data_IF_014960850118
#
_entry.id   IF_014960850118
#
_cell.length_a   1.000
_cell.length_b   1.000
_cell.length_c   1.000
_cell.angle_alpha   90.00
_cell.angle_beta   90.00
_cell.angle_gamma   90.00
#
_symmetry.space_group_name_H-M   'P 1'
#
loop_
_entity.id
_entity.type
_entity.pdbx_description
1 polymer ?
#
# COMPACT_ATOMS: atom_id res chain seq x y z
N UNK A 1 34.71 -13.41 -34.12
CA UNK A 1 33.43 -14.17 -33.62
C UNK A 1 33.41 -14.61 -32.12
N UNK A 2 34.42 -14.38 -31.43
CA UNK A 2 34.59 -15.31 -29.93
C UNK A 2 33.06 -14.41 -29.10
N UNK A 3 33.31 -13.24 -28.98
CA UNK A 3 31.77 -12.77 -28.33
C UNK A 3 30.45 -13.76 -28.51
N UNK A 4 30.02 -13.97 -29.79
CA UNK A 4 28.83 -14.74 -29.43
C UNK A 4 28.06 -16.02 -28.45
N UNK A 5 29.26 -16.72 -28.73
CA UNK A 5 29.95 -17.89 -27.88
C UNK A 5 29.36 -17.75 -26.29
N UNK A 6 29.48 -16.34 -25.70
CA UNK A 6 29.54 -16.17 -24.39
C UNK A 6 28.12 -15.81 -24.04
N UNK A 7 27.34 -14.77 -25.19
CA UNK A 7 25.60 -14.65 -25.25
C UNK A 7 24.78 -15.71 -24.77
N UNK A 8 25.29 -16.73 -25.49
CA UNK A 8 24.81 -17.91 -25.85
C UNK A 8 24.29 -18.49 -24.28
N UNK A 9 26.00 -19.12 -23.86
CA UNK A 9 25.85 -19.59 -22.78
C UNK A 9 25.39 -19.63 -21.67
N UNK A 10 25.69 -17.94 -21.48
CA UNK A 10 24.74 -17.23 -20.31
C UNK A 10 23.19 -17.43 -20.42
N UNK A 11 22.79 -17.06 -21.37
CA UNK A 11 21.09 -17.15 -21.68
C UNK A 11 20.90 -18.62 -21.77
N UNK A 12 21.45 -19.94 -22.16
CA UNK A 12 20.99 -21.10 -21.72
C UNK A 12 21.54 -21.82 -20.39
N UNK A 13 22.54 -20.91 -19.51
CA UNK A 13 22.30 -20.81 -17.86
C UNK A 13 21.39 -20.24 -17.60
N UNK A 14 20.67 -19.08 -17.99
CA UNK A 14 19.83 -18.37 -17.10
C UNK A 14 18.54 -19.44 -17.70
N UNK A 15 18.55 -19.58 -18.64
CA UNK A 15 16.84 -20.96 -18.76
C UNK A 15 17.07 -22.21 -18.05
N UNK A 16 17.76 -22.25 -18.04
CA UNK A 16 18.35 -24.00 -17.05
C UNK A 16 18.10 -23.34 -15.58
N UNK A 17 18.58 -22.18 -15.17
CA UNK A 17 18.63 -21.58 -13.88
C UNK A 17 16.68 -21.62 -13.24
N UNK A 18 16.17 -20.84 -14.38
CA UNK A 18 14.40 -20.61 -14.18
C UNK A 18 13.78 -21.93 -14.43
N UNK A 19 14.21 -23.17 -15.18
CA UNK A 19 13.70 -24.35 -15.55
C UNK A 19 13.89 -25.31 -13.99
N UNK A 20 15.13 -24.96 -13.42
CA UNK A 20 14.92 -25.82 -11.62
C UNK A 20 14.90 -25.03 -10.61
N UNK A 21 14.06 -23.53 -10.75
CA UNK A 21 13.40 -22.73 -10.12
C UNK A 21 11.94 -23.34 -9.85
N UNK A 22 11.34 -23.36 -11.39
CA UNK A 22 10.07 -24.22 -11.65
C UNK A 22 9.90 -25.53 -11.35
N UNK A 23 10.79 -26.09 -11.38
CA UNK A 23 10.46 -27.85 -11.06
C UNK A 23 10.71 -27.82 -9.79
N UNK A 24 12.05 -27.30 -8.62
CA UNK A 24 11.76 -26.49 -6.89
C UNK A 24 10.40 -26.48 -6.66
N UNK A 25 9.81 -25.29 -7.08
CA UNK A 25 8.76 -24.85 -6.61
C UNK A 25 7.77 -25.85 -6.97
N UNK A 26 7.53 -26.77 -7.70
CA UNK A 26 6.60 -27.74 -8.24
C UNK A 26 6.69 -28.84 -6.98
N UNK A 27 8.03 -28.95 -6.25
CA UNK A 27 8.19 -30.01 -5.86
C UNK A 27 7.97 -29.57 -4.45
N UNK A 28 7.85 -28.74 -3.79
CA UNK A 28 7.77 -27.93 -2.44
C UNK A 28 5.57 -27.34 -2.59
N UNK A 29 5.07 -27.26 -3.86
CA UNK A 29 3.84 -27.49 -3.56
C UNK A 29 2.83 -28.47 -3.42
N UNK A 30 3.95 -30.03 -4.12
CA UNK A 30 3.22 -31.18 -3.94
C UNK A 30 3.85 -31.64 -2.40
N UNK A 31 5.08 -31.50 -1.91
CA UNK A 31 5.49 -31.66 -0.48
C UNK A 31 4.41 -30.88 0.54
N UNK A 32 4.53 -29.97 -0.03
CA UNK A 32 2.98 -29.21 1.01
C UNK A 32 1.91 -29.65 1.35
N UNK A 33 1.35 -29.62 0.01
CA UNK A 33 -0.12 -30.53 -0.09
C UNK A 33 0.18 -32.17 0.08
N UNK A 34 0.86 -32.82 0.61
CA UNK A 34 0.79 -34.28 0.82
C UNK A 34 0.99 -33.94 2.57
N UNK A 35 0.79 -32.65 2.73
CA UNK A 35 0.93 -32.89 4.62
C UNK A 35 0.06 -31.64 5.59
N UNK A 36 -0.72 -31.19 4.21
CA UNK A 36 -1.70 -29.90 4.47
C UNK A 36 -3.44 -30.60 4.71
N UNK A 37 -3.67 -30.89 6.18
CA UNK A 37 -4.97 -31.86 6.62
C UNK A 37 -6.14 -30.44 6.02
N UNK A 38 -6.18 -29.58 6.06
CA UNK A 38 -7.66 -28.41 6.58
C UNK A 38 -7.59 -27.54 4.78
N UNK A 39 -6.83 -28.06 3.79
CA UNK A 39 -6.44 -26.99 2.13
C UNK A 39 -7.33 -27.95 1.25
N UNK A 40 -8.50 -27.14 1.02
CA UNK A 40 -9.35 -27.16 -0.30
C UNK A 40 -8.54 -27.62 -1.61
N UNK A 41 -7.34 -26.55 -2.09
CA UNK A 41 -6.34 -26.62 -3.08
C UNK A 41 -5.30 -27.75 -2.20
N UNK A 42 -5.03 -28.56 -1.62
CA UNK A 42 -4.42 -29.62 -1.23
C UNK A 42 -4.98 -30.34 -1.82
N UNK A 43 -6.37 -30.58 -1.46
CA UNK A 43 -7.56 -31.93 -1.60
C UNK A 43 -7.40 -31.95 -3.13
N UNK A 44 -7.74 -30.58 -4.01
CA UNK A 44 -7.78 -30.87 -5.17
C UNK A 44 -6.25 -31.39 -5.71
N UNK A 45 -4.96 -30.87 -5.47
CA UNK A 45 -3.70 -31.18 -5.67
C UNK A 45 -3.89 -32.84 -5.25
N UNK A 46 -4.02 -33.26 -4.73
CA UNK A 46 -3.89 -34.79 -4.10
C UNK A 46 -4.90 -35.69 -4.93
N UNK A 47 -5.70 -35.57 -5.47
CA UNK A 47 -6.93 -35.85 -6.23
C UNK A 47 -6.67 -36.05 -7.92
N UNK A 48 -5.98 -34.94 -8.24
CA UNK A 48 -5.38 -34.82 -9.67
C UNK A 48 -3.95 -35.77 -9.69
N UNK A 49 -3.58 -36.04 -9.15
CA UNK A 49 -1.52 -36.27 -8.89
C UNK A 49 -1.94 -38.24 -8.24
N UNK A 50 -2.98 -38.13 -7.47
CA UNK A 50 -2.89 -39.69 -7.03
C UNK A 50 -1.90 -39.60 -5.52
N UNK A 51 -1.98 -38.64 -4.90
CA UNK A 51 -0.90 -38.18 -3.21
C UNK A 51 -2.01 -39.19 -2.25
N UNK A 52 -1.73 -40.13 -1.74
CA UNK A 52 -2.53 -40.47 -0.98
C UNK A 52 -2.92 -39.40 0.53
N UNK A 53 -3.83 -39.14 0.84
CA UNK A 53 -4.35 -38.39 1.85
C UNK A 53 -3.82 -38.83 3.45
N UNK A 54 -3.25 -37.64 3.74
CA UNK A 54 -2.62 -37.70 4.97
C UNK A 54 -3.71 -38.24 6.33
N UNK A 55 -2.98 -39.46 6.98
CA UNK A 55 -3.54 -40.00 7.89
C UNK A 55 -4.83 -38.88 9.14
N UNK A 56 -5.98 -39.44 8.72
CA UNK A 56 -6.30 -37.86 9.86
C UNK A 56 -6.28 -38.80 11.55
N UNK A 57 -6.19 -37.78 12.34
CA UNK A 57 -5.83 -38.35 13.80
C UNK A 57 -7.10 -38.63 14.04
N UNK A 58 -7.52 -40.12 14.26
CA UNK A 58 -8.81 -40.84 15.00
C UNK A 58 -9.21 -39.65 16.23
N UNK A 59 -10.83 -39.53 15.64
CA UNK A 59 -11.18 -39.07 17.08
C UNK A 59 -11.34 -39.85 17.94
N UNK A 60 -11.47 -39.35 19.27
CA UNK A 60 -11.49 -40.33 20.50
C UNK A 60 -12.99 -40.83 20.53
N UNK A 61 -13.17 -41.89 20.44
CA UNK A 61 -14.28 -42.93 20.51
C UNK A 61 -15.02 -42.32 21.61
N UNK A 62 -16.28 -42.73 21.48
CA UNK A 62 -17.31 -41.78 21.94
C UNK A 62 -17.98 -43.09 22.80
N UNK A 63 -17.71 -42.83 24.57
CA UNK A 63 -18.15 -43.45 25.14
C UNK A 63 -19.83 -43.76 25.40
N UNK A 64 -20.68 -44.50 25.54
CA UNK A 64 -22.04 -44.41 25.77
C UNK A 64 -22.11 -44.44 27.39
N UNK A 65 -23.33 -43.17 27.50
CA UNK A 65 -23.31 -42.25 28.79
C UNK A 65 -24.34 -43.82 29.72
N UNK A 66 -23.94 -43.98 31.12
CA UNK A 66 -24.66 -44.66 32.32
C UNK A 66 -23.95 -43.57 33.44
N UNK A 67 -25.22 -43.18 34.02
CA UNK A 67 -25.34 -42.76 35.23
C UNK A 67 -26.37 -43.40 36.32
N UNK A 68 -26.57 -43.60 37.30
CA UNK A 68 -25.91 -42.89 38.30
C UNK A 68 -25.29 -43.50 39.62
N UNK A 69 -24.97 -42.29 40.37
CA UNK A 69 -24.95 -42.98 41.67
C UNK A 69 -23.56 -42.87 42.71
N UNK A 70 -23.41 -41.72 43.25
CA UNK A 70 -22.33 -41.25 44.60
C UNK A 70 -21.36 -42.15 45.32
N UNK A 71 -20.02 -41.07 45.24
CA UNK A 71 -19.39 -40.57 46.57
C UNK A 71 -18.51 -39.52 46.29
N UNK A 72 -18.59 -38.20 46.41
CA UNK A 72 -17.11 -37.54 46.71
C UNK A 72 -15.86 -37.93 47.55
N UNK A 73 -15.06 -37.82 46.97
CA UNK A 73 -14.10 -36.27 47.37
C UNK A 73 -13.58 -35.93 46.30
N UNK A 74 -13.36 -34.13 46.48
CA UNK A 74 -12.31 -33.07 46.13
C UNK A 74 -11.41 -33.58 44.86
N UNK A 75 -11.81 -33.20 43.80
CA UNK A 75 -10.75 -32.61 42.73
C UNK A 75 -10.77 -31.19 41.81
N UNK A 76 -9.99 -30.01 42.67
CA UNK A 76 -10.28 -29.04 42.01
C UNK A 76 -10.28 -28.88 40.64
N UNK A 77 -11.57 -28.19 40.74
CA UNK A 77 -11.92 -27.40 39.12
C UNK A 77 -11.02 -26.49 39.07
N UNK A 78 -9.50 -26.82 38.72
CA UNK A 78 -8.77 -25.84 38.23
C UNK A 78 -9.59 -25.46 36.59
N UNK A 79 -10.60 -24.70 36.65
CA UNK A 79 -10.89 -24.08 35.42
C UNK A 79 -9.49 -23.70 34.55
N UNK A 80 -9.38 -24.31 33.74
CA UNK A 80 -8.11 -24.31 32.77
C UNK A 80 -9.12 -23.02 32.07
N UNK A 81 -8.78 -21.67 32.38
CA UNK A 81 -8.88 -20.69 32.14
C UNK A 81 -7.60 -20.87 30.76
N UNK A 82 -8.57 -20.81 29.46
CA UNK A 82 -7.69 -20.97 28.61
C UNK A 82 -7.37 -19.51 28.19
N UNK A 83 -5.85 -19.42 28.35
CA UNK A 83 -5.49 -17.88 28.03
C UNK A 83 -5.87 -17.92 26.77
N UNK A 84 -6.61 -16.71 26.10
CA UNK A 84 -6.98 -16.43 25.01
C UNK A 84 -5.61 -16.02 24.00
N UNK A 85 -5.49 -17.01 23.23
CA UNK A 85 -4.50 -17.37 22.65
C UNK A 85 -4.22 -15.83 21.85
N UNK A 86 -3.42 -14.61 22.37
CA UNK A 86 -2.68 -13.49 22.25
C UNK A 86 -3.02 -13.28 20.40
N UNK A 87 -3.71 -12.32 19.98
CA UNK A 87 -3.83 -12.83 18.61
C UNK A 87 -2.58 -12.06 18.01
N UNK A 88 -2.40 -12.43 16.77
CA UNK A 88 -1.29 -12.61 15.92
C UNK A 88 -0.85 -10.53 15.81
N UNK A 89 -0.26 -9.70 16.16
CA UNK A 89 -0.27 -8.45 15.93
C UNK A 89 -0.09 -8.07 14.32
N UNK A 90 -0.26 -6.99 13.86
CA UNK A 90 -0.14 -6.90 12.39
C UNK A 90 -0.12 -5.32 12.22
N UNK A 91 1.27 -4.52 11.24
CA UNK A 91 1.13 -3.81 10.77
C UNK A 91 0.41 -2.88 9.94
N UNK A 92 0.21 -1.61 9.82
CA UNK A 92 -0.50 -1.20 8.64
C UNK A 92 0.48 -0.89 7.48
N UNK A 93 1.64 -1.28 7.76
CA UNK A 93 2.88 -1.70 6.68
C UNK A 93 2.49 -2.77 5.96
N UNK A 94 2.13 -4.02 6.76
CA UNK A 94 1.84 -5.29 6.44
C UNK A 94 0.77 -5.13 5.70
N UNK A 95 -0.40 -4.89 6.29
CA UNK A 95 -1.69 -4.45 5.61
C UNK A 95 -1.38 -3.54 4.22
N UNK A 96 -0.91 -2.76 4.23
CA UNK A 96 -0.46 -2.26 2.98
C UNK A 96 0.04 -2.83 1.60
N UNK A 97 1.00 -3.78 2.17
CA UNK A 97 1.49 -4.80 1.13
C UNK A 97 -0.07 -5.81 0.77
N UNK A 98 -0.53 -6.05 1.71
CA UNK A 98 -1.65 -7.37 1.16
C UNK A 98 -3.22 -6.47 0.99
N UNK A 99 -3.22 -6.68 -0.35
CA UNK A 99 -4.61 -6.03 -1.04
C UNK A 99 -5.99 -6.27 -0.31
N UNK A 100 -5.50 -7.92 -0.22
CA UNK A 100 -6.96 -7.87 -0.08
C UNK A 100 -7.51 -7.98 1.19
N UNK A 101 -6.62 -7.43 2.32
CA UNK A 101 -6.84 -7.04 3.58
C UNK A 101 -7.34 -4.91 3.24
N UNK A 102 -7.84 -4.35 2.55
CA UNK A 102 -7.59 -2.73 2.06
C UNK A 102 -9.43 -2.70 2.27
N UNK A 103 -10.12 -1.57 2.95
CA UNK A 103 -11.03 -1.26 2.77
C UNK A 103 -10.85 -0.94 1.10
N UNK A 104 -12.41 -0.93 0.96
CA UNK A 104 -12.61 -0.21 -0.50
C UNK A 104 -13.66 0.86 0.11
N UNK A 105 -14.24 1.17 1.46
CA UNK A 105 -14.81 2.21 1.44
C UNK A 105 -14.66 2.61 2.94
N UNK A 106 -14.57 3.79 3.18
CA UNK A 106 -14.04 4.44 4.72
C UNK A 106 -14.97 5.67 4.75
N UNK A 107 -15.15 5.76 5.84
CA UNK A 107 -15.89 7.18 6.51
C UNK A 107 -14.87 8.11 7.17
N UNK A 108 -14.87 9.43 6.49
CA UNK A 108 -14.06 10.25 7.01
C UNK A 108 -14.48 11.13 8.50
N UNK A 109 -13.68 10.50 9.61
CA UNK A 109 -13.94 11.28 11.10
C UNK A 109 -14.11 12.92 11.21
N UNK A 110 -13.63 13.67 10.39
CA UNK A 110 -13.34 15.11 10.98
C UNK A 110 -14.11 15.66 9.66
N UNK A 111 -14.54 16.76 9.82
CA UNK A 111 -14.60 17.69 8.71
C UNK A 111 -13.21 18.09 8.26
N UNK A 112 -12.88 18.03 7.12
CA UNK A 112 -11.35 18.98 6.37
C UNK A 112 -11.67 19.96 5.36
N UNK A 113 -11.46 20.68 6.10
CA UNK A 113 -10.89 22.17 5.14
C UNK A 113 -9.71 22.54 4.48
N UNK A 114 -10.04 21.95 2.83
CA UNK A 114 -8.62 22.51 1.81
C UNK A 114 -8.43 24.15 1.68
N UNK A 115 -7.81 24.41 2.21
CA UNK A 115 -7.55 26.03 1.36
C UNK A 115 -7.33 25.85 0.17
N UNK A 116 -7.86 26.26 -0.93
CA UNK A 116 -7.23 26.45 -2.16
C UNK A 116 -5.87 27.34 -2.67
N UNK A 117 -4.72 26.48 -2.88
CA UNK A 117 -3.77 28.09 -2.77
C UNK A 117 -2.75 26.96 -4.10
N UNK A 118 -2.63 28.14 -5.05
CA UNK A 118 -1.95 27.94 -6.10
C UNK A 118 -1.19 29.06 -6.47
N UNK A 119 -0.30 29.32 -6.44
CA UNK A 119 1.11 29.83 -6.90
C UNK A 119 1.27 31.29 -6.20
N UNK A 120 0.51 31.17 -4.66
CA UNK A 120 0.51 32.32 -3.83
C UNK A 120 -0.77 33.37 -3.95
N UNK A 121 -2.01 32.75 -4.90
CA UNK A 121 -2.85 32.65 -5.08
C UNK A 121 -3.70 32.08 -4.12
N UNK A 122 -5.22 32.89 -3.50
CA UNK A 122 -5.83 32.25 -2.49
C UNK A 122 -7.06 32.15 -4.02
N UNK A 123 -7.88 30.73 -3.67
CA UNK A 123 -9.13 30.39 -4.98
C UNK A 123 -10.15 30.06 -4.09
N UNK A 124 -9.99 30.23 -2.25
CA UNK A 124 -11.49 29.65 -1.98
C UNK A 124 -10.94 28.67 -0.85
N UNK A 125 -11.58 27.51 -0.43
CA UNK A 125 -11.53 26.38 0.44
C UNK A 125 -12.55 25.66 -0.18
N UNK A 126 -12.00 24.19 -0.11
CA UNK A 126 -12.92 23.11 -0.32
C UNK A 126 -12.89 21.82 1.21
N UNK A 127 -14.55 22.19 1.35
CA UNK A 127 -14.51 21.57 2.55
C UNK A 127 -15.45 19.88 2.63
N UNK A 128 -14.60 18.75 3.45
CA UNK A 128 -15.43 17.64 3.04
C UNK A 128 -15.77 17.39 4.37
N UNK A 129 -17.04 17.14 4.41
CA UNK A 129 -17.95 17.20 5.76
C UNK A 129 -17.32 15.48 6.75
N UNK A 130 -17.60 15.95 7.82
CA UNK A 130 -17.42 14.38 8.74
C UNK A 130 -19.11 13.60 8.20
N UNK A 131 -18.06 12.37 7.78
CA UNK A 131 -19.58 11.41 7.96
C UNK A 131 -19.59 11.11 6.39
N UNK A 132 -18.49 11.87 5.56
CA UNK A 132 -18.71 11.79 4.08
C UNK A 132 -18.24 10.19 3.68
N UNK A 133 -18.60 8.97 2.80
CA UNK A 133 -17.82 8.21 2.57
C UNK A 133 -16.35 8.58 1.53
N UNK A 134 -15.35 8.16 1.34
CA UNK A 134 -14.24 8.15 0.70
C UNK A 134 -13.77 6.83 0.21
N UNK A 135 -13.61 7.29 -0.92
CA UNK A 135 -13.68 5.52 -1.62
C UNK A 135 -12.09 5.64 -1.63
N UNK A 136 -11.42 4.12 -1.36
CA UNK A 136 -9.82 4.20 -1.03
C UNK A 136 -9.30 3.29 -2.34
N UNK A 137 -7.98 3.88 -2.99
CA UNK A 137 -8.07 3.50 -3.90
C UNK A 137 -6.54 2.46 -3.75
N UNK A 138 -5.73 3.29 -2.79
CA UNK A 138 -4.30 2.33 -2.40
C UNK A 138 -3.92 2.70 -0.89
N UNK A 139 -3.30 2.23 -0.04
CA UNK A 139 -3.09 2.55 0.95
C UNK A 139 -1.29 2.96 1.33
N UNK A 140 -0.48 3.70 1.53
CA UNK A 140 0.80 3.87 1.30
C UNK A 140 1.30 3.25 2.95
N UNK A 141 2.44 2.61 3.20
CA UNK A 141 3.26 1.86 4.64
C UNK A 141 3.44 3.34 5.51
N UNK A 142 3.13 4.29 5.31
CA UNK A 142 3.78 5.25 6.39
C UNK A 142 2.09 5.69 7.05
N UNK A 143 0.82 5.07 6.65
CA UNK A 143 0.03 5.46 7.28
C UNK A 143 -1.36 6.28 6.87
N UNK A 144 -0.77 6.25 5.14
CA UNK A 144 -1.77 7.40 4.64
C UNK A 144 -2.83 6.24 3.73
N UNK A 145 -3.85 6.97 3.23
CA UNK A 145 -5.06 6.69 2.70
C UNK A 145 -5.24 7.36 1.41
N UNK A 146 -4.76 6.95 0.11
CA UNK A 146 -5.06 7.50 -0.75
C UNK A 146 -6.57 7.25 -1.44
N UNK A 147 -7.20 8.42 -1.79
CA UNK A 147 -8.88 7.90 -1.74
C UNK A 147 -9.62 8.87 -2.21
N UNK A 148 -10.79 8.55 -3.27
CA UNK A 148 -11.26 9.66 -3.67
C UNK A 148 -12.86 10.27 -2.57
N UNK A 149 -13.16 11.51 -2.75
CA UNK A 149 -14.21 12.03 -2.50
C UNK A 149 -15.09 13.32 -3.22
N UNK A 150 -16.04 12.69 -3.86
CA UNK A 150 -16.91 13.71 -5.11
C UNK A 150 -15.97 13.64 -5.99
N UNK A 151 -15.01 12.66 -6.50
CA UNK A 151 -14.13 12.69 -7.72
C UNK A 151 -12.82 13.71 -7.58
N UNK A 152 -12.78 14.03 -6.09
CA UNK A 152 -11.61 14.82 -5.68
C UNK A 152 -10.47 13.87 -5.30
N UNK A 153 -9.49 13.48 -5.93
CA UNK A 153 -8.48 12.65 -5.05
C UNK A 153 -7.55 13.55 -3.70
N UNK A 154 -7.63 12.64 -2.82
CA UNK A 154 -6.96 13.23 -1.83
C UNK A 154 -6.02 12.13 -1.05
N UNK A 155 -4.77 12.62 -0.51
CA UNK A 155 -3.97 11.99 0.44
C UNK A 155 -4.20 12.08 2.31
N UNK A 156 -5.29 11.35 2.94
CA UNK A 156 -5.63 11.40 4.63
C UNK A 156 -4.75 10.80 5.27
N UNK A 157 -4.42 11.26 6.07
CA UNK A 157 -3.93 10.19 7.10
C UNK A 157 -5.10 8.74 7.21
N UNK A 158 -4.57 7.53 8.61
CA UNK A 158 -5.45 6.97 8.70
C UNK A 158 -6.59 7.79 9.80
N UNK A 159 -5.71 8.35 10.46
CA UNK A 159 -6.29 8.90 11.73
C UNK A 159 -7.65 9.74 11.06
N UNK A 160 -7.53 10.24 10.41
CA UNK A 160 -8.73 11.26 9.80
C UNK A 160 -9.75 10.04 9.14
N UNK A 161 -9.85 8.84 9.39
CA UNK A 161 -10.71 8.08 8.33
C UNK A 161 -10.80 6.86 10.03
N UNK A 162 -12.34 6.18 10.01
CA UNK A 162 -12.61 5.09 10.75
C UNK A 162 -12.02 4.13 10.45
N UNK A 163 -10.55 3.97 9.67
CA UNK A 163 -9.87 2.72 9.20
C UNK A 163 -9.82 1.90 10.52
N UNK A 164 -9.43 2.37 11.61
CA UNK A 164 -9.11 1.18 12.77
C UNK A 164 -10.36 0.53 13.50
N UNK A 165 -11.69 1.37 13.26
CA UNK A 165 -12.84 1.11 13.94
C UNK A 165 -12.86 -0.03 12.65
N UNK A 166 -13.25 -0.04 11.55
CA UNK A 166 -13.29 -0.86 10.31
C UNK A 166 -12.56 -2.34 10.49
N UNK A 167 -11.53 -1.75 10.56
CA UNK A 167 -10.29 -2.88 10.60
C UNK A 167 -10.76 -3.90 11.79
N UNK A 168 -10.57 -3.64 12.76
CA UNK A 168 -11.44 -4.37 14.31
C UNK A 168 -12.90 -5.10 13.95
N UNK A 169 -13.77 -4.10 13.02
CA UNK A 169 -14.77 -5.01 12.93
C UNK A 169 -14.98 -6.37 11.91
N UNK A 170 -14.01 -6.06 10.75
CA UNK A 170 -13.61 -6.87 9.90
C UNK A 170 -12.96 -8.40 10.05
N UNK A 171 -12.00 -7.72 11.26
CA UNK A 171 -10.65 -8.86 11.32
C UNK A 171 -10.10 -8.43 12.63
N UNK A 172 -11.06 -8.39 13.46
CA UNK A 172 -10.50 -8.07 14.78
C UNK A 172 -10.26 -10.04 15.64
N UNK A 173 -10.95 -10.55 15.34
CA UNK A 173 -11.23 -11.98 15.51
C UNK A 173 -9.85 -12.95 15.30
N UNK A 174 -8.56 -12.14 14.12
CA UNK A 174 -7.48 -12.44 13.22
C UNK A 174 -6.44 -11.69 13.26
N UNK A 175 -6.23 -10.69 14.05
CA UNK A 175 -5.03 -9.60 14.23
C UNK A 175 -5.52 -8.49 15.19
N UNK A 176 -4.72 -8.39 15.68
CA UNK A 176 -4.44 -6.72 16.44
C UNK A 176 -3.93 -5.85 15.71
N UNK A 177 -4.17 -5.00 15.67
CA UNK A 177 -3.72 -3.61 14.57
C UNK A 177 -2.66 -2.68 15.22
N UNK A 178 -1.58 -2.59 15.10
CA UNK A 178 -0.62 -1.93 16.22
C UNK A 178 -0.71 -0.43 15.28
N UNK A 179 -1.46 0.67 16.09
CA UNK A 179 -1.17 1.79 16.25
C UNK A 179 -0.15 2.45 15.21
N UNK A 180 -0.42 3.33 13.72
CA UNK A 180 0.36 3.87 13.32
C UNK A 180 1.04 4.83 14.09
N UNK A 181 2.50 4.95 14.02
CA UNK A 181 3.13 5.97 14.35
C UNK A 181 3.21 7.16 12.95
N UNK A 182 2.45 7.68 12.32
CA UNK A 182 1.97 8.55 11.63
C UNK A 182 3.14 9.53 11.65
N UNK A 183 4.37 9.60 11.02
CA UNK A 183 5.05 10.58 11.18
C UNK A 183 4.62 11.45 10.47
N UNK A 184 3.98 12.67 10.82
CA UNK A 184 3.00 13.80 10.43
C UNK A 184 3.91 14.87 9.60
N UNK A 185 5.04 14.33 9.43
CA UNK A 185 6.63 15.02 9.19
C UNK A 185 6.39 15.95 10.65
N UNK A 186 7.36 15.73 11.56
CA UNK A 186 8.28 15.81 12.11
C UNK A 186 9.70 16.53 10.79
N UNK A 187 9.10 17.07 9.68
CA UNK A 187 9.72 17.71 8.56
C UNK A 187 11.25 17.67 9.43
N UNK A 188 12.08 17.22 8.48
CA UNK A 188 13.59 17.50 8.78
C UNK A 188 13.27 19.33 7.93
N UNK A 189 12.69 20.14 8.92
CA UNK A 189 12.49 21.69 8.58
C UNK A 189 13.94 22.23 7.59
N UNK A 190 14.12 22.32 6.12
CA UNK A 190 15.52 22.76 6.18
C UNK A 190 15.65 23.78 6.35
N UNK A 191 17.00 24.12 6.49
CA UNK A 191 17.27 25.66 7.07
C UNK A 191 17.19 26.40 6.40
N UNK A 192 17.10 26.28 4.89
CA UNK A 192 16.80 26.88 3.63
C UNK A 192 15.69 26.63 3.60
N UNK A 193 14.64 28.14 3.40
CA UNK A 193 13.16 28.42 3.10
C UNK A 193 12.75 29.45 1.39
N UNK A 194 11.68 28.87 1.32
CA UNK A 194 11.55 29.21 0.16
C UNK A 194 11.17 31.02 0.45
N UNK A 195 10.92 31.43 -1.16
CA UNK A 195 11.50 33.00 -1.19
C UNK A 195 12.84 33.22 -0.49
N UNK A 196 13.83 32.52 -0.79
CA UNK A 196 15.08 32.80 -1.04
C UNK A 196 16.22 32.27 -1.72
N UNK A 197 16.62 32.70 -2.36
CA UNK A 197 17.32 32.23 -3.55
C UNK A 197 17.92 30.84 -3.33
N UNK A 198 18.52 30.59 -2.05
CA UNK A 198 18.99 29.39 -1.78
C UNK A 198 17.68 28.06 -1.20
N UNK A 199 17.07 28.81 -0.82
CA UNK A 199 16.20 27.78 -0.43
C UNK A 199 15.28 27.42 -1.91
N UNK A 200 14.74 28.31 -2.99
CA UNK A 200 14.66 27.82 -4.15
C UNK A 200 15.31 26.84 -5.02
N UNK A 201 16.70 27.61 -5.02
CA UNK A 201 17.58 26.40 -5.57
C UNK A 201 17.83 25.09 -4.82
N UNK A 202 18.00 24.83 -3.50
CA UNK A 202 17.87 23.72 -2.86
C UNK A 202 16.48 22.73 -3.16
N UNK A 203 15.01 23.34 -3.22
CA UNK A 203 13.84 22.67 -3.20
C UNK A 203 14.15 22.26 -4.45
N UNK A 204 14.88 22.97 -5.56
CA UNK A 204 14.57 22.64 -7.07
C UNK A 204 15.49 21.39 -7.64
N UNK A 205 16.41 21.52 -7.07
CA UNK A 205 17.38 20.22 -6.78
C UNK A 205 16.84 19.18 -6.19
N UNK A 206 15.96 19.12 -5.25
CA UNK A 206 15.63 18.04 -4.54
C UNK A 206 14.25 17.45 -5.70
N UNK A 207 13.72 17.97 -5.84
CA UNK A 207 12.67 17.88 -7.57
C UNK A 207 13.52 17.50 -8.30
N UNK A 208 14.13 17.88 -9.09
CA UNK A 208 15.21 17.53 -10.09
C UNK A 208 15.58 16.06 -10.28
N UNK A 209 16.20 15.91 -8.63
CA UNK A 209 16.71 14.90 -8.09
C UNK A 209 16.01 13.22 -7.91
N UNK A 210 14.61 13.78 -7.36
CA UNK A 210 13.56 12.64 -7.21
C UNK A 210 13.04 12.72 -8.59
N UNK A 211 12.02 13.24 -9.62
CA UNK A 211 12.49 12.95 -10.87
C UNK A 211 13.22 12.18 -11.74
N UNK A 212 14.38 12.42 -11.59
CA UNK A 212 15.45 11.65 -11.87
C UNK A 212 15.47 10.42 -11.42
N UNK A 213 15.32 9.67 -10.40
CA UNK A 213 15.60 8.75 -10.05
C UNK A 213 14.20 7.78 -9.99
N UNK A 214 13.37 8.61 -10.27
CA UNK A 214 11.51 7.55 -10.46
C UNK A 214 11.41 7.71 -12.08
N UNK A 215 11.92 8.90 -12.59
CA UNK A 215 11.13 8.53 -13.83
C UNK A 215 12.28 8.61 -15.17
N UNK A 216 13.85 9.06 -14.66
CA UNK A 216 14.98 9.37 -15.39
C UNK A 216 14.39 10.84 -16.33
N UNK A 217 13.59 11.30 -15.89
CA UNK A 217 13.42 12.75 -16.50
C UNK A 217 13.75 13.91 -15.87
N UNK A 218 14.45 14.90 -15.64
CA UNK A 218 14.13 15.99 -15.39
C UNK A 218 13.59 17.87 -15.56
N UNK A 219 12.93 17.71 -16.34
CA UNK A 219 12.09 18.60 -16.83
C UNK A 219 10.36 18.76 -15.87
N UNK A 220 10.75 19.24 -15.34
CA UNK A 220 9.04 19.86 -14.58
C UNK A 220 9.26 21.01 -14.78
N UNK A 221 7.91 21.78 -15.07
CA UNK A 221 7.64 23.43 -15.36
C UNK A 221 6.62 23.67 -14.37
N UNK A 222 6.65 25.05 -13.85
CA UNK A 222 5.37 25.39 -12.81
C UNK A 222 4.68 26.33 -14.00
N UNK A 223 3.41 25.96 -14.50
CA UNK A 223 2.95 27.10 -15.53
C UNK A 223 2.14 28.02 -15.10
N UNK A 224 0.93 28.72 -15.67
CA UNK A 224 0.02 29.23 -14.68
C UNK A 224 -1.22 28.67 -14.02
N UNK A 225 -1.26 27.29 -14.56
CA UNK A 225 -2.71 26.57 -13.83
C UNK A 225 -2.12 25.09 -12.90
N UNK A 226 -0.92 24.61 -13.22
CA UNK A 226 -0.66 23.72 -12.66
C UNK A 226 0.99 23.17 -13.00
N UNK A 227 1.76 21.78 -12.85
CA UNK A 227 2.54 21.25 -13.36
C UNK A 227 2.91 20.98 -14.43
N UNK A 228 3.62 20.95 -15.38
CA UNK A 228 3.78 20.37 -16.70
C UNK A 228 5.08 19.42 -16.50
N UNK A 229 5.01 18.20 -16.57
CA UNK A 229 5.93 17.20 -16.52
C UNK A 229 6.28 16.55 -18.09
N UNK A 230 7.73 16.57 -18.54
CA UNK A 230 7.65 16.32 -19.80
C UNK A 230 8.93 14.90 -19.59
N UNK A 231 7.80 13.88 -19.73
CA UNK A 231 8.03 12.63 -19.93
C UNK A 231 7.66 11.77 -20.84
N UNK A 232 8.41 10.50 -21.00
CA UNK A 232 7.44 9.34 -21.73
C UNK A 232 8.44 8.12 -21.34
N UNK A 233 7.59 7.21 -21.20
CA UNK A 233 8.56 5.99 -20.51
C UNK A 233 9.36 5.08 -21.81
N UNK A 234 10.37 4.51 -21.23
CA UNK A 234 11.65 4.27 -22.14
C UNK A 234 10.84 2.66 -22.94
N UNK A 235 10.11 1.89 -21.95
CA UNK A 235 9.02 0.70 -22.14
C UNK A 235 7.83 0.64 -22.63
N UNK A 236 6.98 0.05 -23.31
CA UNK A 236 5.57 0.02 -23.76
C UNK A 236 5.57 -0.68 -22.56
N UNK A 237 5.22 -0.41 -21.50
CA UNK A 237 4.84 -0.85 -20.29
C UNK A 237 3.33 0.12 -19.91
N UNK A 238 2.19 -0.85 -19.35
CA UNK A 238 1.05 0.03 -19.48
C UNK A 238 1.20 1.12 -18.15
N UNK A 239 1.23 2.24 -19.06
CA UNK A 239 1.29 3.14 -17.84
C UNK A 239 0.07 3.98 -17.65
N UNK A 240 0.02 4.07 -15.83
CA UNK A 240 -1.22 4.96 -15.76
C UNK A 240 -0.75 6.22 -15.84
N UNK A 241 -1.09 7.06 -16.73
CA UNK A 241 -0.74 8.76 -17.08
C UNK A 241 -1.22 9.37 -15.69
N UNK A 242 -2.31 9.22 -15.62
CA UNK A 242 -3.53 10.13 -14.33
C UNK A 242 -2.51 9.71 -13.29
N UNK A 243 -2.55 8.37 -12.64
CA UNK A 243 -1.84 8.32 -11.59
C UNK A 243 -0.67 8.34 -11.36
N UNK A 244 0.48 8.53 -12.36
CA UNK A 244 2.05 9.11 -12.44
C UNK A 244 1.64 10.89 -12.48
N UNK A 245 1.00 11.12 -12.85
CA UNK A 245 0.75 12.79 -12.53
C UNK A 245 0.42 13.47 -11.08
N UNK A 246 -0.52 12.43 -10.62
CA UNK A 246 -0.58 12.71 -9.01
C UNK A 246 0.29 12.59 -8.99
N UNK A 247 1.20 11.37 -8.56
CA UNK A 247 2.31 11.43 -7.77
C UNK A 247 3.43 12.35 -7.97
N UNK A 248 3.59 12.84 -9.09
CA UNK A 248 4.52 14.18 -9.49
C UNK A 248 3.63 15.54 -8.74
N UNK A 249 2.94 15.82 -8.52
CA UNK A 249 1.91 16.72 -7.95
C UNK A 249 1.87 16.28 -6.44
N UNK A 250 2.12 15.11 -5.97
CA UNK A 250 1.86 15.38 -4.94
C UNK A 250 3.53 15.48 -3.82
N UNK A 251 4.69 14.80 -4.90
CA UNK A 251 5.85 14.65 -4.27
C UNK A 251 6.35 16.42 -4.71
N UNK A 252 6.10 16.89 -5.14
CA UNK A 252 5.97 18.90 -5.00
C UNK A 252 6.00 19.35 -4.19
N UNK A 253 4.37 18.86 -3.92
CA UNK A 253 3.75 19.79 -2.26
C UNK A 253 4.21 19.35 -1.51
N UNK A 254 5.11 17.52 -0.88
CA UNK A 254 5.59 17.05 0.25
C UNK A 254 7.13 18.04 0.26
N UNK A 255 7.67 17.92 -0.73
CA UNK A 255 8.92 18.51 -1.02
C UNK A 255 8.98 20.17 -0.52
N UNK A 256 7.73 20.71 -1.39
CA UNK A 256 7.63 22.30 -1.15
C UNK A 256 7.55 22.84 0.46
N UNK A 257 6.88 21.81 1.05
CA UNK A 257 5.98 22.00 2.18
C UNK A 257 7.74 21.75 3.17
N UNK A 258 8.42 20.94 3.09
CA UNK A 258 9.84 20.87 3.93
C UNK A 258 10.70 22.16 4.01
N UNK A 259 10.13 23.12 2.56
CA UNK A 259 10.66 23.89 2.68
C UNK A 259 10.25 25.20 3.04
N UNK A 260 8.91 25.19 3.40
CA UNK A 260 7.94 25.91 4.07
C UNK A 260 6.55 26.35 3.56
N UNK A 261 6.41 25.84 2.18
CA UNK A 261 5.10 25.71 1.69
C UNK A 261 4.40 25.84 2.37
N UNK A 262 3.04 26.26 1.73
CA UNK A 262 1.69 26.19 2.47
C UNK A 262 0.77 25.94 1.44
N UNK A 263 1.15 25.19 0.00
CA UNK A 263 0.16 25.00 -0.98
C UNK A 263 -0.04 23.50 -0.36
N UNK A 264 -1.38 22.88 -0.67
CA UNK A 264 -1.95 21.79 -0.45
C UNK A 264 -2.65 21.19 -1.43
N UNK A 265 -2.55 21.88 -3.03
CA UNK A 265 -3.14 21.12 -4.16
C UNK A 265 -2.42 21.36 -5.15
N UNK A 266 -2.09 20.79 -6.31
CA UNK A 266 -1.48 20.66 -7.63
C UNK A 266 -1.92 20.05 -8.35
N UNK A 267 -1.95 20.37 -9.40
CA UNK A 267 -2.28 19.77 -10.78
C UNK A 267 -1.18 19.81 -11.29
N UNK A 268 -1.10 18.42 -12.21
CA UNK A 268 0.12 18.18 -13.18
C UNK A 268 -0.34 17.74 -14.44
N UNK A 269 -0.03 17.95 -15.45
CA UNK A 269 0.15 17.49 -16.59
C UNK A 269 1.51 16.58 -17.08
N UNK A 270 1.41 15.33 -17.96
CA UNK A 270 2.12 15.05 -18.14
C UNK A 270 2.08 15.02 -19.60
N UNK A 271 3.15 15.11 -20.45
CA UNK A 271 3.43 15.81 -21.65
C UNK A 271 4.35 14.94 -22.87
N UNK A 272 4.48 14.52 -23.66
CA UNK A 272 5.42 14.05 -24.44
C UNK A 272 6.64 15.51 -24.53
N UNK A 273 7.53 14.76 -24.32
CA UNK A 273 8.93 15.59 -24.26
C UNK A 273 9.05 16.31 -25.64
N UNK A 274 8.57 15.30 -26.77
CA UNK A 274 9.22 15.69 -28.04
C UNK A 274 7.85 16.44 -29.14
N UNK A 275 6.78 15.64 -28.70
CA UNK A 275 5.68 16.22 -29.56
C UNK A 275 4.57 17.46 -28.59
N UNK A 276 4.95 17.26 -27.22
CA UNK A 276 3.93 18.36 -26.38
C UNK A 276 2.82 17.92 -26.38
N UNK A 277 2.41 16.50 -27.15
CA UNK A 277 1.14 16.00 -26.68
C UNK A 277 0.58 15.32 -25.12
N UNK A 278 -0.47 16.32 -24.99
CA UNK A 278 -0.85 15.88 -23.57
C UNK A 278 -1.18 14.09 -23.13
N UNK A 279 -0.34 13.36 -22.38
CA UNK A 279 -0.20 11.97 -22.17
C UNK A 279 -1.13 11.96 -20.94
N UNK A 280 -1.63 12.41 -20.13
CA UNK A 280 -2.16 12.39 -18.96
C UNK A 280 -2.52 13.23 -17.84
N UNK A 281 -3.54 13.55 -17.25
CA UNK A 281 -3.42 14.75 -16.39
C UNK A 281 -4.19 14.19 -14.81
N UNK A 282 -3.90 14.95 -13.78
CA UNK A 282 -4.69 14.56 -12.57
C UNK A 282 -4.13 15.69 -11.56
N UNK A 283 -4.66 15.48 -10.29
CA UNK A 283 -4.37 16.88 -9.14
C UNK A 283 -4.64 15.84 -7.92
N UNK A 284 -4.60 16.73 -6.49
CA UNK A 284 -3.90 15.77 -5.67
C UNK A 284 -4.57 17.34 -4.43
N UNK A 285 -5.02 16.66 -3.35
CA UNK A 285 -5.64 17.34 -2.44
C UNK A 285 -4.32 17.08 -1.54
N UNK A 286 -3.77 17.17 -0.25
CA UNK A 286 -3.20 16.98 0.65
C UNK A 286 -3.26 18.17 1.73
N UNK A 287 -4.53 17.61 2.87
CA UNK A 287 -4.90 18.64 3.52
C UNK A 287 -4.16 19.36 4.43
N UNK A 288 -3.49 18.21 5.40
CA UNK A 288 -2.44 18.04 6.55
C UNK A 288 -0.85 18.92 6.14
N UNK A 289 -0.47 19.44 4.77
CA UNK A 289 0.73 19.73 4.85
C UNK A 289 1.69 20.73 6.19
#
# INVERSE_FOLDING_TARGET
>A
MKKRNKAQRVALLGTLGVLLFLVGSCVLVLFWAAKSEDSEIAESIRKTIGIPEPEAAQPASVVPAQQPVIADPQQNESAIVAEAAALPEITFKEIAAQRHLWPKELTLKLAVRVPIRYNGKDYGFMEFSKGLPILVDSLSAGGEIFCRIDGNYLSLSVYETDFYGWFKQKYGDRYDVQPVVVDMGTKATSRYRLGTEKGEAAFWAEMRIWCHQNYEAVTLIVAEDGLVFMWLPKEDAPIDFALEAREVARQFLLKRAKYGGRENYAACEIRNPVTNELLGESSIFIPRL
#
